data_IF_675772782976
#
_entry.id   IF_675772782976
#
_cell.length_a   1.000
_cell.length_b   1.000
_cell.length_c   1.000
_cell.angle_alpha   90.00
_cell.angle_beta   90.00
_cell.angle_gamma   90.00
#
_symmetry.space_group_name_H-M   'P 1'
#
loop_
_entity.id
_entity.type
_entity.pdbx_description
1 polymer ?
#
# COMPACT_ATOMS: atom_id res chain seq x y z
N UNK A 1 -34.96 1.59 0.95
CA UNK A 1 -33.34 1.89 1.83
C UNK A 1 -33.01 3.00 1.22
N UNK A 2 -32.85 4.01 2.08
CA UNK A 2 -32.59 5.35 1.19
C UNK A 2 -30.58 5.73 1.10
N UNK A 3 -30.77 5.27 0.18
CA UNK A 3 -28.40 5.39 0.22
C UNK A 3 -27.96 5.99 1.03
N UNK A 4 -28.49 7.33 0.83
CA UNK A 4 -28.00 8.16 1.67
C UNK A 4 -28.24 7.85 3.48
N UNK A 5 -29.40 7.19 4.10
CA UNK A 5 -29.24 6.70 5.52
C UNK A 5 -28.59 5.22 5.36
N UNK A 6 -28.39 4.33 4.58
CA UNK A 6 -27.24 3.23 4.80
C UNK A 6 -26.03 4.17 5.31
N UNK A 7 -25.44 4.89 4.45
CA UNK A 7 -24.21 5.73 4.09
C UNK A 7 -23.77 6.21 5.66
N UNK A 8 -25.21 6.95 6.41
CA UNK A 8 -25.19 7.42 7.68
C UNK A 8 -24.89 6.11 8.80
N UNK A 9 -25.36 5.43 8.52
CA UNK A 9 -25.65 4.02 9.47
C UNK A 9 -24.11 3.36 9.66
N UNK A 10 -23.87 3.67 8.54
CA UNK A 10 -22.20 2.54 7.84
C UNK A 10 -20.90 3.71 8.76
N UNK A 11 -21.43 5.08 8.58
CA UNK A 11 -20.50 5.85 9.30
C UNK A 11 -20.26 5.59 11.02
N UNK A 12 -21.47 5.75 11.31
CA UNK A 12 -22.00 5.24 12.99
C UNK A 12 -21.22 4.20 13.00
N UNK A 13 -21.48 3.12 12.52
CA UNK A 13 -20.76 2.01 12.73
C UNK A 13 -19.23 2.03 13.05
N UNK A 14 -18.83 2.67 11.86
CA UNK A 14 -17.26 2.77 11.95
C UNK A 14 -16.72 4.11 12.95
N UNK A 15 -17.81 4.98 13.37
CA UNK A 15 -17.38 5.64 14.37
C UNK A 15 -17.36 4.52 16.04
N UNK A 16 -18.62 4.19 15.69
CA UNK A 16 -18.72 3.11 17.22
C UNK A 16 -17.51 1.94 17.45
N UNK A 17 -16.89 1.25 16.37
CA UNK A 17 -15.61 0.60 16.17
C UNK A 17 -14.31 1.10 16.54
N UNK A 18 -14.25 2.52 16.18
CA UNK A 18 -13.19 3.38 16.30
C UNK A 18 -13.31 3.80 18.20
N UNK A 19 -14.16 4.05 18.80
CA UNK A 19 -14.63 4.63 19.81
C UNK A 19 -14.10 2.94 20.78
N UNK A 20 -14.80 1.59 20.74
CA UNK A 20 -14.41 0.30 21.06
C UNK A 20 -12.93 0.40 20.89
N UNK A 21 -11.78 1.04 20.35
CA UNK A 21 -10.61 1.05 20.07
C UNK A 21 -10.38 0.02 19.32
N UNK A 22 -11.12 -0.42 18.13
CA UNK A 22 -10.88 -0.94 17.38
C UNK A 22 -9.83 -0.46 15.79
N UNK A 23 -8.34 -1.26 15.21
CA UNK A 23 -7.90 -0.10 14.98
C UNK A 23 -8.18 0.12 13.70
N UNK A 24 -7.94 1.43 13.16
CA UNK A 24 -8.54 2.44 12.33
C UNK A 24 -9.24 0.92 10.79
N UNK A 25 -8.13 0.12 10.11
CA UNK A 25 -8.10 -0.60 9.16
C UNK A 25 -8.81 -1.20 9.11
N UNK A 26 -8.98 -2.52 10.14
CA UNK A 26 -9.99 -3.19 10.66
C UNK A 26 -11.63 -2.68 10.60
N UNK A 27 -11.65 -1.47 11.16
CA UNK A 27 -12.76 -0.76 10.98
C UNK A 27 -13.48 -0.20 9.64
N UNK A 28 -11.80 0.31 9.07
CA UNK A 28 -12.54 1.08 7.46
C UNK A 28 -13.09 -0.32 6.86
N UNK A 29 -12.42 -1.22 6.97
CA UNK A 29 -12.77 -2.41 6.40
C UNK A 29 -14.45 -3.04 6.35
N UNK A 30 -14.23 -3.40 8.08
CA UNK A 30 -16.06 -4.44 8.77
C UNK A 30 -17.02 -3.33 8.09
N UNK A 31 -16.78 -1.73 7.85
CA UNK A 31 -18.33 -0.85 8.15
C UNK A 31 -18.25 -0.55 6.89
N UNK A 32 -17.32 -0.53 5.60
CA UNK A 32 -16.79 -0.08 4.45
C UNK A 32 -17.91 -1.74 3.63
N UNK A 33 -17.63 -3.22 3.92
CA UNK A 33 -17.75 -4.46 3.63
C UNK A 33 -19.52 -4.17 4.07
N UNK A 34 -20.03 -4.02 5.02
CA UNK A 34 -20.89 -4.17 5.61
C UNK A 34 -22.23 -2.57 4.77
N UNK A 35 -21.59 -1.39 4.60
CA UNK A 35 -22.54 -0.76 3.76
C UNK A 35 -22.70 -1.16 3.12
N UNK A 36 -21.15 -1.82 1.69
CA UNK A 36 -21.89 -2.31 0.74
C UNK A 36 -22.51 -3.31 0.16
N UNK A 37 -22.17 -4.04 1.27
CA UNK A 37 -23.15 -5.70 1.76
C UNK A 37 -24.76 -5.13 1.22
N UNK A 38 -25.29 -4.09 1.98
CA UNK A 38 -26.72 -3.27 1.96
C UNK A 38 -27.04 -3.13 1.06
N UNK A 39 -26.31 -2.19 -0.02
CA UNK A 39 -26.50 -1.60 -0.97
C UNK A 39 -26.47 -2.76 -2.31
N UNK A 40 -25.29 -3.40 -2.45
CA UNK A 40 -25.18 -4.27 -3.40
C UNK A 40 -25.69 -5.39 -3.43
N UNK A 41 -25.79 -6.48 -2.58
CA UNK A 41 -25.52 -7.44 -1.79
C UNK A 41 -24.43 -8.11 -1.25
N UNK A 42 -24.52 -9.02 -0.54
CA UNK A 42 -23.20 -10.13 0.28
C UNK A 42 -22.06 -10.58 -0.72
N UNK A 43 -22.55 -11.05 -1.66
CA UNK A 43 -21.94 -11.68 -2.78
C UNK A 43 -21.21 -10.63 -3.06
N UNK A 44 -21.16 -9.55 -4.06
CA UNK A 44 -20.34 -8.70 -4.20
C UNK A 44 -19.25 -7.82 -3.50
N UNK A 45 -20.07 -7.47 -2.20
CA UNK A 45 -19.12 -6.80 -0.93
C UNK A 45 -18.37 -7.64 -0.83
N UNK A 46 -18.08 -9.22 -0.23
CA UNK A 46 -16.99 -9.44 -0.18
C UNK A 46 -15.72 -10.45 -1.52
N UNK A 47 -16.65 -9.71 -2.53
CA UNK A 47 -15.24 -10.47 -3.56
C UNK A 47 -14.87 -8.93 -4.21
N UNK A 48 -15.30 -7.68 -3.86
CA UNK A 48 -14.25 -6.66 -4.08
C UNK A 48 -13.20 -6.02 -3.66
N UNK A 49 -13.33 -6.20 -2.04
CA UNK A 49 -12.70 -5.71 -1.26
C UNK A 49 -10.79 -7.05 -1.41
N UNK A 50 -11.00 -8.26 -1.98
CA UNK A 50 -10.19 -9.26 -2.36
C UNK A 50 -9.39 -8.64 -3.53
N UNK A 51 -10.40 -8.41 -4.76
CA UNK A 51 -9.54 -8.07 -6.00
C UNK A 51 -8.67 -6.71 -5.82
N UNK A 52 -9.75 -5.66 -5.01
CA UNK A 52 -9.12 -4.24 -4.77
C UNK A 52 -7.25 -4.43 -3.38
N UNK A 53 -7.33 -5.49 -2.96
CA UNK A 53 -6.55 -5.40 -2.33
C UNK A 53 -5.23 -6.06 -2.97
N UNK A 54 -5.53 -6.72 -3.71
CA UNK A 54 -4.66 -7.46 -5.28
C UNK A 54 -4.01 -6.51 -5.73
N UNK A 55 -5.30 -5.32 -6.17
CA UNK A 55 -5.14 -4.28 -7.60
C UNK A 55 -3.78 -3.36 -6.50
N UNK A 56 -3.87 -3.14 -5.52
CA UNK A 56 -2.85 -2.43 -4.42
C UNK A 56 -1.51 -3.02 -4.50
N UNK A 57 -1.50 -4.59 -4.51
CA UNK A 57 -0.06 -4.67 -4.16
C UNK A 57 0.71 -4.43 -6.39
N UNK A 58 -0.51 -4.64 -6.79
CA UNK A 58 0.14 -4.40 -8.57
C UNK A 58 0.64 -2.92 -8.96
N UNK A 59 0.40 -2.08 -7.91
CA UNK A 59 0.66 -0.80 -7.98
C UNK A 59 2.06 -0.72 -8.66
N UNK A 60 2.58 -0.01 -9.66
CA UNK A 60 3.87 0.22 -10.39
C UNK A 60 4.45 1.09 -9.31
N UNK A 61 3.81 1.75 -8.49
CA UNK A 61 4.86 2.86 -7.52
C UNK A 61 5.25 2.16 -6.56
N UNK A 62 4.60 0.69 -5.98
CA UNK A 62 5.36 0.07 -5.29
C UNK A 62 5.67 -0.75 -5.82
N UNK A 63 5.93 -1.14 -6.95
CA UNK A 63 6.60 -2.11 -7.83
C UNK A 63 7.95 -1.33 -7.59
N UNK A 64 8.16 -0.16 -8.05
CA UNK A 64 9.42 0.73 -7.65
C UNK A 64 10.65 0.24 -6.99
N UNK A 65 10.20 -0.56 -5.47
CA UNK A 65 10.39 -0.54 -4.31
C UNK A 65 11.50 -1.42 -4.41
N UNK A 66 11.07 -2.80 -4.95
CA UNK A 66 11.72 -4.13 -5.05
C UNK A 66 12.50 -4.17 -6.18
N UNK A 67 12.15 -3.10 -7.49
CA UNK A 67 13.40 -3.02 -8.42
C UNK A 67 14.37 -2.41 -7.83
N UNK A 68 14.18 -1.42 -7.41
CA UNK A 68 14.78 0.00 -6.68
C UNK A 68 15.94 -1.52 -5.96
N UNK A 69 15.53 -1.93 -4.76
CA UNK A 69 16.37 -3.43 -3.59
C UNK A 69 17.18 -4.26 -5.00
N UNK A 70 16.35 -4.61 -5.77
CA UNK A 70 17.39 -5.53 -6.85
C UNK A 70 18.31 -4.96 -7.76
N UNK A 71 18.56 -3.44 -8.09
CA UNK A 71 19.16 -2.63 -8.34
C UNK A 71 20.42 -2.91 -7.78
N UNK A 72 19.68 -2.38 -6.45
CA UNK A 72 20.93 -1.72 -5.22
C UNK A 72 21.36 -3.18 -5.08
N UNK A 73 21.08 -4.37 -4.95
CA UNK A 73 21.91 -5.55 -4.63
C UNK A 73 22.80 -5.67 -5.86
N UNK A 74 22.10 -6.12 -6.83
CA UNK A 74 23.30 -6.39 -8.32
C UNK A 74 24.61 -4.98 -8.45
N UNK A 75 24.61 -3.81 -7.82
CA UNK A 75 24.94 -3.01 -7.77
C UNK A 75 26.53 -2.98 -6.99
N UNK A 76 25.91 -3.64 -5.79
CA UNK A 76 26.24 -4.28 -4.79
C UNK A 76 27.22 -5.59 -4.83
N UNK A 77 27.01 -6.90 -5.53
CA UNK A 77 27.66 -7.42 -6.28
C UNK A 77 28.38 -7.37 -7.01
N UNK A 78 28.27 -6.61 -8.11
CA UNK A 78 28.91 -6.04 -8.83
C UNK A 78 30.39 -5.43 -8.88
N UNK A 79 30.11 -4.92 -7.48
CA UNK A 79 31.81 -4.16 -6.90
C UNK A 79 31.52 -2.53 -7.94
N UNK A 80 30.34 -2.44 -8.55
CA UNK A 80 30.00 -1.03 -8.64
C UNK A 80 30.55 0.42 -7.88
N UNK A 81 30.10 -0.47 -6.82
CA UNK A 81 30.71 1.30 -5.91
C UNK A 81 32.06 1.13 -4.87
N UNK A 82 32.53 0.57 -5.70
CA UNK A 82 34.16 0.40 -5.08
C UNK A 82 35.20 1.18 -6.89
N UNK A 83 34.39 0.70 -7.55
CA UNK A 83 34.82 1.30 -8.92
C UNK A 83 35.01 2.46 -8.94
N UNK A 84 33.43 3.19 -8.80
CA UNK A 84 33.05 4.25 -8.19
C UNK A 84 34.09 5.15 -7.45
N UNK A 85 34.83 4.53 -6.01
CA UNK A 85 35.44 5.08 -5.22
C UNK A 85 36.72 5.59 -5.73
N UNK A 86 37.42 4.33 -6.87
CA UNK A 86 38.47 4.34 -7.42
C UNK A 86 38.53 5.26 -8.60
N UNK A 87 37.47 5.57 -9.46
CA UNK A 87 37.45 6.96 -10.42
C UNK A 87 37.45 8.16 -9.37
N UNK A 88 36.79 8.04 -8.76
CA UNK A 88 36.55 9.32 -8.05
C UNK A 88 38.12 9.48 -7.28
N UNK A 89 39.21 8.54 -6.61
CA UNK A 89 40.18 8.77 -6.40
C UNK A 89 41.08 9.19 -7.81
N UNK A 90 40.68 8.77 -8.51
CA UNK A 90 41.88 8.92 -9.61
C UNK A 90 41.63 9.81 -9.86
N UNK A 91 40.14 10.52 -10.27
CA UNK A 91 40.00 12.02 -10.61
C UNK A 91 40.22 12.93 -9.98
N UNK A 92 40.21 13.03 -8.85
CA UNK A 92 40.07 13.84 -7.33
C UNK A 92 41.31 13.96 -6.45
N UNK A 93 42.57 12.69 -6.95
CA UNK A 93 43.98 12.41 -6.45
C UNK A 93 45.14 12.82 -7.21
N UNK A 94 44.39 13.04 -8.17
CA UNK A 94 45.52 14.35 -9.65
C UNK A 94 45.43 15.29 -9.48
N UNK A 95 44.68 16.23 -8.48
CA UNK A 95 44.98 17.85 -8.30
C UNK A 95 45.48 17.55 -6.86
N UNK A 96 46.99 17.33 -6.50
CA UNK A 96 47.89 17.64 -5.94
C UNK A 96 49.21 17.96 -6.04
#
# INVERSE_FOLDING_TARGET
MDPLFVAFLGLLLLFALIALHVPIGPAMGLAGVAGFAALAGLAPALAIPGAEAVSAFRNLDLGVIPLFLLMGSLASVSGLSDDLYALARAFLGHRR
#
